data_IF_799373600723
#
_entry.id   IF_799373600723
#
_cell.length_a   1.000
_cell.length_b   1.000
_cell.length_c   1.000
_cell.angle_alpha   90.00
_cell.angle_beta   90.00
_cell.angle_gamma   90.00
#
_symmetry.space_group_name_H-M   'P 1'
#
loop_
_entity.id
_entity.type
_entity.pdbx_description
1 polymer ?
#
# COMPACT_ATOMS: atom_id res chain seq x y z
N UNK A 1 40.68 2.34 37.09
CA UNK A 1 41.71 2.57 37.60
C UNK A 1 43.45 1.64 37.54
N UNK A 2 43.59 0.49 38.11
CA UNK A 2 44.07 -0.66 38.16
C UNK A 2 44.28 -1.15 36.69
N UNK A 3 43.11 -1.33 35.55
CA UNK A 3 43.30 -1.77 34.24
C UNK A 3 44.08 -0.57 33.75
N UNK A 4 43.42 0.64 33.31
CA UNK A 4 44.19 1.55 32.98
C UNK A 4 45.81 1.52 32.99
N UNK A 5 46.51 1.17 34.20
CA UNK A 5 47.57 1.36 33.96
C UNK A 5 48.67 0.18 33.78
N UNK A 6 47.50 -1.06 33.32
CA UNK A 6 48.22 -1.89 32.81
C UNK A 6 48.43 -2.16 31.34
N UNK A 7 47.06 -0.95 30.59
CA UNK A 7 47.09 -1.16 29.30
C UNK A 7 48.06 0.09 29.31
N UNK A 8 48.30 1.52 30.03
CA UNK A 8 49.66 2.26 29.65
C UNK A 8 50.87 1.42 29.35
N UNK A 9 51.22 0.70 29.95
CA UNK A 9 52.47 -0.12 29.94
C UNK A 9 52.74 -0.81 28.81
N UNK A 10 51.63 -1.77 28.68
CA UNK A 10 51.51 -2.45 27.32
C UNK A 10 51.75 -1.46 26.06
N UNK A 11 51.07 -0.40 26.33
CA UNK A 11 51.38 0.54 25.23
C UNK A 11 52.63 1.33 24.90
N UNK A 12 53.78 1.05 26.32
CA UNK A 12 55.38 1.80 25.81
C UNK A 12 55.86 0.57 25.48
N UNK A 13 55.21 -0.49 25.47
CA UNK A 13 56.21 -1.83 25.04
C UNK A 13 56.10 -1.90 23.56
N UNK A 14 55.00 -1.61 22.81
CA UNK A 14 54.55 -1.78 21.25
C UNK A 14 55.27 -1.08 21.13
N UNK A 15 55.49 0.46 21.35
CA UNK A 15 56.78 1.61 20.50
C UNK A 15 57.77 1.20 19.94
N UNK A 16 57.87 0.22 20.74
CA UNK A 16 60.03 -0.27 20.35
C UNK A 16 60.50 -1.25 19.28
N UNK A 17 59.67 -1.59 18.60
CA UNK A 17 59.53 -2.43 17.87
C UNK A 17 58.54 -2.81 16.14
N UNK A 18 59.02 -1.85 15.35
CA UNK A 18 58.05 -2.54 13.88
C UNK A 18 57.07 -1.98 13.68
N UNK A 19 56.73 -1.10 12.36
CA UNK A 19 55.75 -0.72 11.43
C UNK A 19 54.71 0.06 12.23
N UNK A 20 55.21 1.18 12.05
CA UNK A 20 54.45 2.41 12.27
C UNK A 20 52.78 2.69 11.67
N UNK A 21 52.83 1.83 10.76
CA UNK A 21 51.58 1.43 9.64
C UNK A 21 50.97 1.04 10.30
N UNK A 22 51.46 0.00 10.98
CA UNK A 22 50.20 -1.81 11.23
C UNK A 22 50.02 -1.31 13.09
N UNK A 23 50.47 -0.32 13.50
CA UNK A 23 50.11 0.62 15.10
C UNK A 23 49.18 1.38 14.63
N UNK A 24 48.96 2.06 13.72
CA UNK A 24 48.08 3.31 13.41
C UNK A 24 46.67 2.55 12.66
N UNK A 25 46.81 1.50 12.39
CA UNK A 25 45.33 0.65 11.99
C UNK A 25 44.88 -0.46 13.27
N UNK A 26 45.43 -0.58 14.17
CA UNK A 26 45.05 -1.38 15.64
C UNK A 26 44.70 -0.05 16.12
N UNK A 27 45.11 1.12 16.46
CA UNK A 27 44.97 2.26 17.32
C UNK A 27 43.72 3.15 16.61
N UNK A 28 43.79 2.53 15.15
CA UNK A 28 41.88 3.21 15.10
C UNK A 28 41.06 1.89 15.02
N UNK A 29 41.08 0.69 15.05
CA UNK A 29 40.00 -0.33 15.70
C UNK A 29 39.93 -0.38 16.69
N UNK A 30 40.88 0.05 18.18
CA UNK A 30 40.73 0.05 19.14
C UNK A 30 39.91 1.45 19.50
N UNK A 31 39.78 2.34 19.04
CA UNK A 31 39.34 3.47 19.12
C UNK A 31 37.82 3.83 18.88
N UNK A 32 37.53 3.13 17.75
CA UNK A 32 36.42 3.01 16.93
C UNK A 32 35.55 1.84 17.98
N UNK A 33 35.89 0.76 18.51
CA UNK A 33 35.63 -0.37 19.69
C UNK A 33 35.16 0.22 20.94
N UNK A 34 36.27 1.18 21.25
CA UNK A 34 36.35 2.22 22.74
C UNK A 34 34.76 3.18 22.19
N UNK A 35 34.68 3.68 21.28
CA UNK A 35 33.61 4.48 20.73
C UNK A 35 32.46 3.72 20.51
N UNK A 36 32.91 2.72 19.84
CA UNK A 36 31.43 1.66 19.78
C UNK A 36 30.87 1.02 21.19
N UNK A 37 31.72 0.56 22.35
CA UNK A 37 31.75 0.28 23.74
C UNK A 37 31.03 1.74 24.29
N UNK A 38 31.12 2.94 24.37
CA UNK A 38 30.87 3.94 25.00
C UNK A 38 29.62 4.67 24.12
N UNK A 39 29.15 4.20 22.78
CA UNK A 39 27.69 4.82 22.22
C UNK A 39 26.77 3.58 22.95
N UNK A 40 27.00 2.29 23.50
CA UNK A 40 26.37 1.35 23.85
C UNK A 40 26.17 1.34 25.22
N UNK A 41 26.95 2.41 25.97
CA UNK A 41 26.92 2.77 27.38
C UNK A 41 25.65 3.82 27.69
N UNK A 42 25.40 4.66 26.81
CA UNK A 42 24.98 6.32 26.85
C UNK A 42 23.54 5.83 26.47
N UNK A 43 22.62 5.01 26.70
CA UNK A 43 21.55 5.07 26.14
C UNK A 43 20.31 4.76 27.12
N UNK A 44 19.90 5.80 27.52
CA UNK A 44 18.57 6.00 28.46
C UNK A 44 17.35 5.52 27.26
N UNK A 45 16.94 4.21 28.08
CA UNK A 45 15.97 3.76 27.05
C UNK A 45 14.65 4.73 26.99
N UNK A 46 14.07 5.24 26.17
CA UNK A 46 12.99 6.05 25.66
C UNK A 46 11.53 4.86 25.72
N UNK A 47 11.04 5.12 26.09
CA UNK A 47 9.68 4.34 26.28
C UNK A 47 8.49 5.31 26.04
N UNK A 48 8.04 4.67 24.96
CA UNK A 48 6.40 5.46 24.50
C UNK A 48 5.11 5.31 25.10
N UNK A 49 4.51 6.36 25.16
CA UNK A 49 3.29 5.86 25.82
C UNK A 49 2.07 6.47 25.68
N UNK A 50 1.12 6.02 24.74
CA UNK A 50 -0.28 6.65 25.00
C UNK A 50 -1.00 7.20 26.59
N UNK A 51 -1.89 8.35 26.55
CA UNK A 51 -2.22 8.58 27.35
C UNK A 51 -3.28 7.37 28.02
N UNK A 52 -3.56 7.06 29.36
CA UNK A 52 -4.66 6.14 29.78
C UNK A 52 -4.09 4.81 29.58
N UNK A 53 -3.30 4.55 28.59
CA UNK A 53 -2.47 3.31 28.67
C UNK A 53 -1.46 2.32 29.84
N UNK A 54 -1.12 1.44 29.92
CA UNK A 54 -0.30 0.82 31.36
C UNK A 54 1.08 0.87 30.53
N UNK A 55 2.19 0.87 31.41
CA UNK A 55 3.73 0.61 30.74
C UNK A 55 4.25 0.10 31.47
N UNK A 56 4.70 -1.08 31.53
CA UNK A 56 5.69 -2.14 31.73
C UNK A 56 7.23 -1.39 32.02
N UNK A 57 7.86 -1.33 32.86
CA UNK A 57 9.50 -0.75 32.87
C UNK A 57 10.04 -2.18 33.28
N UNK A 58 10.93 -2.96 32.62
CA UNK A 58 11.52 -4.16 32.87
C UNK A 58 12.75 -4.33 33.21
N UNK A 59 12.99 -4.78 34.80
CA UNK A 59 14.14 -5.34 35.27
C UNK A 59 14.95 -6.27 34.51
N UNK A 60 15.43 -6.47 33.37
CA UNK A 60 15.10 -7.51 32.40
C UNK A 60 16.61 -8.80 33.08
N UNK A 61 17.41 -8.57 34.38
CA UNK A 61 18.66 -8.79 34.78
C UNK A 61 18.09 -9.75 35.87
N UNK A 62 18.47 -10.73 35.93
CA UNK A 62 18.40 -12.04 37.09
C UNK A 62 19.26 -11.20 38.32
N UNK A 63 18.38 -10.59 38.95
CA UNK A 63 18.78 -9.66 39.93
C UNK A 63 19.00 -10.46 41.43
N UNK A 64 19.67 -10.31 42.31
CA UNK A 64 19.56 -10.77 43.60
C UNK A 64 20.33 -9.70 44.46
N UNK A 65 18.81 -9.39 45.53
CA UNK A 65 19.67 -8.14 46.42
C UNK A 65 20.57 -8.77 47.35
N UNK A 66 21.98 -8.41 48.19
CA UNK A 66 22.78 -8.63 49.27
C UNK A 66 22.00 -8.20 50.57
N UNK A 67 22.45 -8.90 51.08
CA UNK A 67 21.74 -8.61 52.82
C UNK A 67 22.11 -7.37 53.25
N UNK A 68 21.26 -6.21 53.80
CA UNK A 68 21.10 -5.19 54.38
C UNK A 68 20.44 -4.23 52.84
N UNK A 69 20.59 -4.52 51.76
CA UNK A 69 20.31 -3.79 50.45
C UNK A 69 18.66 -3.80 50.36
N UNK A 70 18.26 -2.72 49.92
CA UNK A 70 17.41 -2.55 49.49
C UNK A 70 17.19 -2.04 47.89
N UNK A 71 15.73 -2.78 47.17
CA UNK A 71 15.63 -2.06 46.02
C UNK A 71 14.71 -0.94 45.94
N UNK A 72 14.57 -0.28 45.17
CA UNK A 72 14.15 1.01 44.69
C UNK A 72 13.59 1.78 43.26
N UNK A 73 12.48 1.89 42.89
CA UNK A 73 11.98 2.85 41.81
C UNK A 73 11.62 3.85 42.03
N UNK A 74 12.18 4.53 41.45
CA UNK A 74 12.72 6.54 42.09
C UNK A 74 11.76 7.37 40.65
N UNK A 75 11.03 8.64 40.93
CA UNK A 75 10.71 9.66 39.89
C UNK A 75 10.21 10.51 40.23
N UNK A 76 11.43 11.63 40.10
CA UNK A 76 11.16 13.06 40.72
C UNK A 76 11.64 12.99 41.92
N UNK A 77 12.63 12.35 41.88
CA UNK A 77 13.16 12.32 43.49
C UNK A 77 12.67 11.72 44.70
N UNK A 78 11.45 10.82 44.17
CA UNK A 78 10.65 10.16 45.01
C UNK A 78 10.51 8.85 45.22
N UNK A 79 9.92 7.68 45.74
CA UNK A 79 10.41 6.79 45.93
C UNK A 79 8.83 5.73 45.41
N UNK A 80 8.86 5.46 44.36
CA UNK A 80 7.54 4.38 43.77
C UNK A 80 7.21 3.47 44.74
N UNK A 81 8.03 2.60 45.52
CA UNK A 81 8.23 0.77 45.53
C UNK A 81 9.58 1.21 45.81
N UNK A 82 9.61 0.10 47.20
CA UNK A 82 10.76 -0.11 47.96
C UNK A 82 10.83 -1.93 48.14
N UNK A 83 11.75 -2.41 47.80
CA UNK A 83 11.52 -4.01 48.13
C UNK A 83 12.78 -4.21 48.70
N UNK A 84 12.72 -4.95 49.93
CA UNK A 84 13.92 -5.29 50.72
C UNK A 84 14.86 -6.72 50.41
N UNK A 85 16.26 -6.71 50.86
CA UNK A 85 16.52 -8.44 50.91
C UNK A 85 15.73 -9.70 51.22
N UNK A 86 14.82 -9.05 51.86
CA UNK A 86 13.93 -10.05 52.40
C UNK A 86 12.45 -10.59 51.43
N UNK A 87 12.96 -8.94 50.52
CA UNK A 87 11.49 -9.63 49.35
C UNK A 87 10.30 -8.70 50.50
N UNK A 88 10.45 -8.01 50.98
CA UNK A 88 9.09 -6.90 51.74
C UNK A 88 8.99 -6.04 50.88
N UNK A 89 7.97 -5.74 50.25
CA UNK A 89 7.09 -4.68 49.40
C UNK A 89 7.08 -3.57 50.17
N UNK A 90 7.01 -2.53 49.83
CA UNK A 90 6.47 -1.27 49.98
C UNK A 90 5.95 -0.09 48.97
N UNK A 91 4.54 -0.15 48.79
CA UNK A 91 4.75 1.41 47.63
C UNK A 91 4.13 2.61 48.18
N UNK A 92 4.39 3.54 47.46
CA UNK A 92 4.08 4.89 48.43
C UNK A 92 2.62 4.89 48.09
N UNK A 93 2.32 6.40 48.96
CA UNK A 93 0.70 6.00 49.00
C UNK A 93 -0.09 6.54 47.61
N UNK A 94 1.01 7.85 47.57
CA UNK A 94 0.87 8.05 45.88
C UNK A 94 0.48 7.52 44.53
N UNK A 95 1.39 6.07 44.73
CA UNK A 95 1.39 5.51 43.94
C UNK A 95 0.39 4.07 44.16
N UNK A 96 -0.79 3.87 45.41
CA UNK A 96 -1.26 2.84 45.57
C UNK A 96 -2.77 2.59 44.50
N UNK A 97 -2.59 1.54 44.19
CA UNK A 97 -3.63 0.87 43.22
C UNK A 97 -3.31 1.38 41.99
N UNK A 98 -2.31 2.52 41.71
CA UNK A 98 -1.62 2.81 40.68
C UNK A 98 -0.77 2.14 39.71
N UNK A 99 0.33 1.09 40.56
CA UNK A 99 1.08 0.56 40.36
C UNK A 99 1.13 -1.03 40.43
N UNK A 100 1.63 -1.94 39.63
CA UNK A 100 2.25 -3.79 40.14
C UNK A 100 3.22 -3.51 40.54
N UNK A 101 4.04 -4.53 41.04
CA UNK A 101 5.68 -4.78 41.15
C UNK A 101 5.43 -6.12 41.54
N UNK A 102 6.52 -6.57 40.07
CA UNK A 102 6.77 -8.22 40.15
C UNK A 102 8.41 -8.39 39.54
N UNK A 103 8.83 -9.31 40.32
CA UNK A 103 10.72 -9.00 39.81
C UNK A 103 11.30 -8.16 39.92
N UNK A 104 11.38 -7.14 40.03
CA UNK A 104 12.22 -5.89 40.42
C UNK A 104 11.41 -4.82 39.41
N UNK A 105 10.61 -5.55 38.32
CA UNK A 105 10.02 -5.02 37.48
C UNK A 105 8.92 -3.68 38.15
N UNK A 106 8.25 -2.66 37.01
CA UNK A 106 7.64 -1.81 37.89
C UNK A 106 6.41 -1.88 36.29
N UNK A 107 4.80 -1.81 36.54
CA UNK A 107 4.04 -1.82 35.82
C UNK A 107 3.55 -0.33 36.23
N UNK A 108 3.50 0.73 35.80
CA UNK A 108 2.30 1.99 36.09
C UNK A 108 1.24 1.54 35.35
N UNK A 109 0.21 2.07 35.69
CA UNK A 109 -1.17 2.16 35.43
C UNK A 109 -1.80 3.17 35.10
N UNK A 110 -2.55 3.72 34.14
CA UNK A 110 -2.66 4.43 33.65
C UNK A 110 -2.44 5.58 33.03
N UNK A 111 -1.10 5.51 32.87
CA UNK A 111 0.01 6.94 32.01
C UNK A 111 -0.97 8.47 32.13
N UNK A 112 -0.77 9.29 32.71
CA UNK A 112 -1.26 10.91 32.45
C UNK A 112 -0.13 11.48 32.30
N UNK A 113 -0.19 13.24 32.06
CA UNK A 113 0.58 13.94 31.31
C UNK A 113 1.53 14.55 32.50
N UNK A 114 1.69 14.02 33.52
CA UNK A 114 2.59 14.25 34.77
C UNK A 114 3.27 13.30 35.32
N UNK A 115 3.56 12.04 34.99
CA UNK A 115 4.07 10.61 35.23
C UNK A 115 4.77 10.68 33.94
N UNK A 116 4.88 11.63 32.99
CA UNK A 116 5.85 11.67 31.99
C UNK A 116 7.72 11.73 32.60
N UNK A 117 8.64 11.92 32.30
CA UNK A 117 9.79 11.99 32.68
C UNK A 117 10.78 10.85 33.09
N UNK A 118 12.30 10.65 33.75
CA UNK A 118 12.82 9.78 34.05
C UNK A 118 12.55 8.54 35.18
N UNK A 119 12.27 7.52 34.75
CA UNK A 119 11.85 6.41 35.74
C UNK A 119 13.12 5.72 36.20
N UNK A 120 13.74 5.60 37.46
CA UNK A 120 14.94 4.89 37.72
C UNK A 120 14.78 4.00 38.67
N UNK A 121 15.60 2.72 38.12
CA UNK A 121 15.58 1.68 39.19
C UNK A 121 17.04 1.86 40.23
N UNK A 122 16.79 1.64 41.40
CA UNK A 122 18.21 1.85 41.79
C UNK A 122 18.06 1.07 43.16
N UNK A 123 19.63 0.01 43.59
CA UNK A 123 19.68 -0.46 44.61
C UNK A 123 20.84 0.30 46.03
N UNK A 124 20.36 0.39 46.81
CA UNK A 124 20.65 1.01 47.41
C UNK A 124 21.33 0.10 49.08
N UNK A 125 22.37 0.16 49.25
CA UNK A 125 23.25 -0.16 50.38
C UNK A 125 24.12 0.61 51.04
N UNK A 126 25.28 0.24 50.98
CA UNK A 126 26.76 1.21 51.51
C UNK A 126 26.81 2.12 50.57
N UNK A 127 26.53 2.10 49.33
CA UNK A 127 26.50 3.00 48.41
C UNK A 127 25.16 2.67 47.41
N UNK A 128 24.47 4.09 46.91
CA UNK A 128 23.74 3.76 45.72
C UNK A 128 24.28 3.31 44.14
N UNK A 129 23.79 2.46 43.50
CA UNK A 129 24.15 1.39 42.54
C UNK A 129 22.47 1.60 41.61
N UNK A 130 22.94 2.62 40.49
CA UNK A 130 22.01 2.53 39.15
C UNK A 130 21.88 1.44 38.47
N UNK A 131 20.35 0.78 38.33
CA UNK A 131 20.08 -0.03 37.70
C UNK A 131 20.06 -0.22 35.99
N UNK A 132 18.74 0.41 36.10
CA UNK A 132 18.38 0.69 34.76
C UNK A 132 17.81 2.22 34.83
N UNK A 133 17.44 3.20 33.84
CA UNK A 133 16.96 4.46 33.51
C UNK A 133 15.75 4.57 32.35
N UNK A 134 14.59 4.62 32.53
CA UNK A 134 13.76 4.62 31.33
C UNK A 134 12.88 6.01 31.14
N UNK A 135 13.56 6.49 30.38
CA UNK A 135 12.76 8.09 30.12
C UNK A 135 10.99 7.77 29.40
N UNK A 136 10.23 8.29 29.89
CA UNK A 136 9.14 8.25 29.62
C UNK A 136 8.27 9.30 29.18
N UNK A 137 7.94 8.90 27.97
CA UNK A 137 7.57 9.81 26.76
C UNK A 137 6.14 10.03 26.89
N UNK A 138 5.46 10.55 26.78
CA UNK A 138 4.19 10.52 26.71
C UNK A 138 3.85 10.80 25.37
N UNK A 139 3.00 10.42 24.56
CA UNK A 139 2.59 10.67 23.44
C UNK A 139 0.55 10.99 23.12
N UNK A 140 0.45 12.41 22.78
CA UNK A 140 -1.07 12.22 22.82
C UNK A 140 -1.62 11.67 21.49
N UNK A 141 -2.40 10.73 21.50
CA UNK A 141 -3.38 10.18 19.90
C UNK A 141 -3.34 10.87 18.74
N UNK A 142 -2.57 10.77 17.08
CA UNK A 142 -2.67 11.33 16.31
C UNK A 142 -4.55 11.23 16.42
N UNK A 143 -4.81 12.56 15.67
CA UNK A 143 -6.37 12.95 14.23
C UNK A 143 -5.51 12.63 13.15
N UNK A 144 -6.68 12.39 13.01
CA UNK A 144 -7.33 11.66 11.40
C UNK A 144 -6.57 13.14 11.09
N UNK A 145 -5.42 12.97 9.74
CA UNK A 145 -5.51 13.67 8.78
C UNK A 145 -6.67 14.19 7.88
N UNK A 146 -6.32 15.35 7.52
CA UNK A 146 -6.83 15.84 6.27
C UNK A 146 -6.75 15.82 4.59
N UNK A 147 -6.78 14.94 3.60
CA UNK A 147 -6.71 14.67 2.42
C UNK A 147 -7.14 16.14 1.31
N UNK A 148 -5.99 16.78 1.14
CA UNK A 148 -6.63 17.97 0.21
C UNK A 148 -6.22 18.18 -1.24
N UNK A 149 -7.15 18.08 -2.22
CA UNK A 149 -6.56 18.05 -3.54
C UNK A 149 -6.58 19.95 -4.26
N UNK A 150 -5.65 20.06 -4.47
CA UNK A 150 -5.52 21.34 -4.77
C UNK A 150 -5.22 21.46 -6.48
N UNK A 151 -4.95 20.56 -6.95
CA UNK A 151 -5.22 20.67 -8.65
C UNK A 151 -4.81 19.31 -9.26
N UNK A 152 -5.31 19.37 -10.10
CA UNK A 152 -5.28 17.83 -11.13
C UNK A 152 -4.85 18.76 -12.97
N UNK A 153 -4.06 17.76 -13.12
CA UNK A 153 -3.44 17.96 -14.39
C UNK A 153 -3.54 16.58 -15.28
N UNK A 154 -4.33 16.35 -16.49
CA UNK A 154 -4.34 14.93 -16.98
C UNK A 154 -3.83 15.41 -18.36
N UNK A 155 -2.35 15.10 -18.79
CA UNK A 155 -1.62 15.20 -19.73
C UNK A 155 -1.17 13.97 -20.52
N UNK A 156 -1.10 13.29 -21.74
CA UNK A 156 -1.05 12.51 -22.73
C UNK A 156 -1.68 10.91 -21.76
N UNK A 157 -2.67 10.75 -21.27
CA UNK A 157 -3.41 10.01 -20.26
C UNK A 157 -2.44 9.46 -18.82
N UNK A 158 -1.66 10.69 -18.65
CA UNK A 158 -1.16 10.76 -17.34
C UNK A 158 -1.90 11.94 -16.41
N UNK A 159 -2.19 10.98 -15.19
CA UNK A 159 -2.65 12.29 -14.39
C UNK A 159 -2.24 12.14 -13.42
N UNK A 160 -1.62 13.83 -13.10
CA UNK A 160 -0.68 14.45 -12.24
C UNK A 160 -1.66 15.22 -10.64
N UNK A 161 -1.58 14.49 -9.88
CA UNK A 161 -2.34 15.72 -8.63
C UNK A 161 -1.50 15.84 -7.86
N UNK A 162 -1.92 17.23 -7.29
CA UNK A 162 -1.17 17.92 -6.10
C UNK A 162 -2.53 17.87 -4.96
N UNK A 163 -1.59 17.56 -3.99
CA UNK A 163 -2.40 17.45 -2.38
C UNK A 163 -1.81 17.71 -1.65
N UNK A 164 -2.61 18.61 -0.35
CA UNK A 164 -1.82 18.75 0.87
C UNK A 164 -2.32 18.19 1.58
N UNK A 165 -1.88 17.36 2.49
CA UNK A 165 -2.11 16.39 3.77
C UNK A 165 -2.13 17.47 5.00
N UNK A 166 -2.99 18.00 5.97
CA UNK A 166 -2.62 18.42 7.10
C UNK A 166 -3.22 17.88 7.97
N UNK A 167 -2.21 17.70 9.13
CA UNK A 167 -2.36 16.55 10.46
C UNK A 167 -1.78 17.14 11.67
N UNK A 168 -3.05 17.87 12.66
CA UNK A 168 -2.41 18.87 13.74
C UNK A 168 -1.76 20.14 13.75
N UNK A 169 -0.73 20.29 13.69
CA UNK A 169 -0.05 21.32 13.17
C UNK A 169 1.08 21.71 12.41
N UNK A 170 0.73 20.50 11.74
CA UNK A 170 1.85 19.81 10.63
C UNK A 170 1.32 19.99 9.37
N UNK A 171 1.93 20.38 7.80
CA UNK A 171 0.95 20.27 6.40
C UNK A 171 2.47 19.58 5.37
N UNK A 172 1.87 18.65 4.24
CA UNK A 172 3.05 18.28 3.63
C UNK A 172 1.75 18.22 2.46
N UNK A 173 2.83 19.57 1.37
CA UNK A 173 2.10 19.11 -0.24
C UNK A 173 2.95 18.34 -1.13
N UNK A 174 2.61 17.31 -2.06
CA UNK A 174 2.39 16.58 -2.81
C UNK A 174 2.21 16.51 -4.30
N UNK A 175 2.97 16.08 -4.92
CA UNK A 175 2.86 15.77 -6.26
C UNK A 175 2.72 14.14 -6.79
N UNK A 176 1.61 14.02 -6.94
CA UNK A 176 1.09 12.39 -7.20
C UNK A 176 0.80 12.12 -8.43
N UNK A 177 1.49 11.08 -8.95
CA UNK A 177 1.27 10.42 -10.28
C UNK A 177 0.20 9.00 -9.83
N UNK A 178 0.27 7.91 -10.89
CA UNK A 178 0.08 7.13 -10.75
C UNK A 178 0.44 5.87 -9.83
N UNK A 179 1.75 6.13 -9.66
CA UNK A 179 2.61 5.36 -8.70
C UNK A 179 3.10 5.65 -7.55
N UNK A 180 3.41 7.07 -7.51
CA UNK A 180 4.11 7.49 -6.63
C UNK A 180 3.62 8.79 -6.23
N UNK A 181 4.26 9.58 -5.09
CA UNK A 181 4.05 10.91 -4.58
C UNK A 181 5.34 11.38 -4.06
N UNK A 182 5.54 12.80 -4.68
CA UNK A 182 7.20 13.78 -4.52
C UNK A 182 6.91 14.78 -3.35
N UNK A 183 7.31 14.96 -2.85
CA UNK A 183 7.02 16.48 -1.88
C UNK A 183 7.22 17.35 -2.76
N UNK A 184 6.37 18.48 -2.73
CA UNK A 184 6.34 19.84 -3.83
C UNK A 184 7.55 21.12 -3.34
N UNK A 185 7.61 21.23 -2.30
CA UNK A 185 8.95 21.52 -1.77
C UNK A 185 8.47 21.63 -0.15
N UNK A 186 9.27 21.40 0.70
CA UNK A 186 9.15 21.65 2.49
C UNK A 186 10.33 21.04 2.48
N UNK A 187 10.91 21.33 3.85
CA UNK A 187 12.12 20.80 4.60
C UNK A 187 11.14 19.76 5.44
N UNK A 188 12.16 18.42 5.14
CA UNK A 188 11.09 17.32 6.02
C UNK A 188 11.69 17.63 7.91
N UNK A 189 11.04 18.00 8.27
CA UNK A 189 11.05 18.62 9.74
C UNK A 189 10.35 17.44 10.63
N UNK A 190 11.22 16.28 10.29
CA UNK A 190 11.38 15.25 11.29
C UNK A 190 12.67 14.44 11.57
N UNK A 191 13.20 15.00 12.14
CA UNK A 191 14.58 14.09 11.99
C UNK A 191 13.47 12.50 13.42
N UNK A 192 14.38 11.51 13.24
CA UNK A 192 13.96 10.34 13.55
C UNK A 192 14.03 10.64 15.40
N UNK A 193 14.29 11.69 15.47
CA UNK A 193 14.58 11.62 17.54
C UNK A 193 13.35 13.19 17.40
N UNK A 194 12.94 13.69 16.93
CA UNK A 194 11.48 14.42 16.69
C UNK A 194 10.34 14.20 17.49
N UNK A 195 9.85 14.64 18.42
CA UNK A 195 8.45 14.12 18.93
C UNK A 195 6.86 15.17 18.38
N UNK A 196 7.53 15.43 17.22
CA UNK A 196 6.51 16.10 15.97
C UNK A 196 6.55 14.72 14.90
N UNK A 197 4.83 14.69 15.23
CA UNK A 197 4.08 13.85 13.88
C UNK A 197 4.41 13.73 12.71
N UNK A 198 5.21 12.53 12.23
CA UNK A 198 5.03 12.54 11.43
C UNK A 198 3.98 12.78 9.99
N UNK A 199 3.67 13.20 9.05
CA UNK A 199 3.46 13.01 7.59
C UNK A 199 4.15 12.49 6.40
N UNK A 200 3.22 11.54 5.72
CA UNK A 200 3.71 11.02 4.61
C UNK A 200 2.54 11.11 3.86
N UNK A 201 3.12 11.14 2.52
CA UNK A 201 1.76 10.77 1.11
C UNK A 201 1.99 9.86 0.25
N UNK A 202 1.70 8.52 -0.10
CA UNK A 202 2.08 8.00 -0.86
C UNK A 202 0.89 7.27 -1.64
N UNK A 203 1.36 6.40 -2.85
CA UNK A 203 0.05 6.13 -3.45
C UNK A 203 0.17 4.28 -3.15
N UNK A 204 -1.28 3.78 -2.82
CA UNK A 204 -0.85 2.51 -2.52
C UNK A 204 -2.56 1.56 -2.71
N UNK A 205 -2.95 0.89 -3.75
CA UNK A 205 -4.06 0.16 -3.72
C UNK A 205 -4.95 1.16 -4.95
N UNK A 206 -4.33 1.67 -5.81
CA UNK A 206 -5.17 2.90 -6.67
C UNK A 206 -5.39 3.97 -5.93
N UNK A 207 -5.47 4.29 -4.44
CA UNK A 207 -5.56 6.14 -3.94
C UNK A 207 -4.23 6.38 -3.33
N UNK A 208 -4.49 7.46 -2.86
CA UNK A 208 -3.69 8.70 -2.50
C UNK A 208 -3.81 8.41 -1.22
N UNK A 209 -2.88 7.98 -0.12
CA UNK A 209 -2.88 8.04 1.25
C UNK A 209 -2.17 8.94 1.94
N UNK A 210 -2.55 10.03 2.62
CA UNK A 210 -2.14 10.96 3.72
C UNK A 210 -2.10 9.62 4.90
N UNK A 211 -0.93 9.66 5.92
CA UNK A 211 -1.11 8.92 6.75
C UNK A 211 -0.28 10.40 7.88
N UNK A 212 -0.75 10.16 8.88
CA UNK A 212 -0.49 11.03 10.21
C UNK A 212 -0.30 9.82 11.52
N UNK A 213 1.30 9.69 11.63
CA UNK A 213 1.88 8.96 12.50
C UNK A 213 2.86 9.44 13.32
N UNK A 214 2.79 8.96 14.85
CA UNK A 214 3.32 9.23 16.04
C UNK A 214 4.47 7.85 16.42
N UNK A 215 5.40 7.68 17.30
CA UNK A 215 5.93 6.27 17.78
C UNK A 215 4.85 5.50 18.21
N UNK A 216 3.69 5.97 18.62
CA UNK A 216 2.22 5.21 19.54
C UNK A 216 0.80 4.90 18.71
N UNK A 217 0.85 5.92 17.70
CA UNK A 217 -0.60 6.45 16.91
C UNK A 217 0.04 6.10 15.63
N UNK A 218 -1.46 5.67 14.74
CA UNK A 218 -1.39 6.10 13.57
C UNK A 218 -2.60 6.47 13.07
N UNK A 219 -3.06 7.17 12.12
CA UNK A 219 -4.50 7.65 11.68
C UNK A 219 -3.90 8.05 10.07
N UNK A 220 -4.90 7.85 9.28
CA UNK A 220 -5.04 8.29 7.49
C UNK A 220 -6.10 9.05 6.80
N UNK A 221 -5.97 9.83 5.73
CA UNK A 221 -7.02 9.53 4.87
C UNK A 221 -6.76 9.62 3.80
N UNK A 222 -7.44 8.60 2.65
CA UNK A 222 -7.55 8.30 1.46
C UNK A 222 -8.08 8.95 0.72
N UNK A 223 -8.14 9.00 -0.62
CA UNK A 223 -8.78 9.40 -1.85
C UNK A 223 -8.59 8.53 -2.95
N UNK A 224 -9.77 7.76 -3.56
CA UNK A 224 -9.82 7.33 -4.94
C UNK A 224 -9.39 8.22 -5.76
N UNK A 225 -8.05 7.47 -6.99
CA UNK A 225 -7.87 8.21 -7.88
C UNK A 225 -8.66 8.22 -8.78
N UNK A 226 -9.84 7.48 -8.97
CA UNK A 226 -10.73 7.11 -10.05
C UNK A 226 -11.26 8.46 -9.78
N UNK A 227 -11.76 8.76 -9.24
CA UNK A 227 -12.52 9.75 -8.20
C UNK A 227 -11.99 11.22 -8.46
N UNK A 228 -10.58 11.37 -8.87
CA UNK A 228 -9.66 12.63 -8.84
C UNK A 228 -9.36 12.79 -10.11
N UNK A 229 -9.22 11.28 -10.91
CA UNK A 229 -8.80 11.03 -12.36
C UNK A 229 -10.12 10.39 -12.97
N UNK A 230 -10.66 10.72 -13.45
CA UNK A 230 -11.71 10.34 -14.36
C UNK A 230 -11.22 9.87 -15.43
N UNK A 231 -10.42 8.68 -16.09
CA UNK A 231 -9.83 8.20 -17.31
C UNK A 231 -11.13 8.34 -18.26
N UNK A 232 -11.62 9.21 -19.06
CA UNK A 232 -12.46 9.30 -19.96
C UNK A 232 -11.53 7.51 -21.07
N UNK A 233 -12.59 6.80 -21.09
CA UNK A 233 -12.54 5.50 -21.81
C UNK A 233 -12.91 6.20 -23.14
N UNK A 234 -12.17 6.47 -23.76
CA UNK A 234 -12.48 6.69 -25.14
C UNK A 234 -12.78 5.63 -25.82
N UNK A 235 -14.46 5.31 -26.26
CA UNK A 235 -15.25 4.53 -27.44
C UNK A 235 -13.69 4.92 -28.47
N UNK A 236 -13.17 4.48 -28.95
CA UNK A 236 -12.30 4.43 -29.60
C UNK A 236 -13.45 2.81 -30.28
N UNK A 237 -14.93 3.68 -31.04
CA UNK A 237 -15.37 2.66 -32.32
C UNK A 237 -14.44 2.46 -33.57
N UNK A 238 -13.74 1.65 -33.32
CA UNK A 238 -12.86 1.33 -34.29
C UNK A 238 -14.03 0.68 -35.22
N UNK A 239 -14.96 1.78 -36.10
CA UNK A 239 -15.40 0.98 -37.35
C UNK A 239 -14.50 0.25 -37.88
N UNK A 240 -15.28 -1.48 -37.78
CA UNK A 240 -14.71 -2.51 -38.35
C UNK A 240 -14.22 -2.22 -39.73
N UNK A 241 -13.01 -2.24 -39.70
CA UNK A 241 -12.10 -2.02 -40.98
C UNK A 241 -12.47 -3.60 -41.87
N UNK A 242 -12.84 -4.34 -41.24
CA UNK A 242 -13.77 -5.52 -41.75
C UNK A 242 -14.42 -5.63 -42.44
N UNK A 243 -15.40 -5.02 -41.70
CA UNK A 243 -16.86 -4.44 -42.53
C UNK A 243 -16.75 -3.81 -43.93
N UNK A 244 -15.66 -2.86 -43.73
CA UNK A 244 -15.70 -1.91 -45.09
C UNK A 244 -15.52 -2.92 -46.50
N UNK A 245 -14.43 -3.78 -46.16
CA UNK A 245 -13.83 -5.07 -46.85
C UNK A 245 -14.85 -6.18 -47.72
N UNK A 246 -15.47 -6.39 -46.32
CA UNK A 246 -16.61 -7.41 -46.85
C UNK A 246 -17.95 -6.40 -47.72
N UNK A 247 -17.83 -5.22 -47.90
CA UNK A 247 -19.13 -4.70 -48.40
C UNK A 247 -18.36 -4.08 -49.76
N UNK A 248 -17.26 -4.37 -49.74
CA UNK A 248 -16.50 -4.04 -51.11
C UNK A 248 -16.40 -5.55 -52.08
N UNK A 249 -16.34 -6.34 -51.11
CA UNK A 249 -16.00 -7.71 -51.81
C UNK A 249 -17.30 -8.07 -52.18
N UNK A 250 -18.66 -8.21 -51.54
CA UNK A 250 -19.82 -8.55 -51.82
C UNK A 250 -20.75 -7.85 -53.00
N UNK A 251 -19.89 -6.37 -53.29
CA UNK A 251 -20.51 -5.24 -54.25
C UNK A 251 -19.69 -6.05 -55.78
N UNK A 252 -18.53 -6.16 -55.73
CA UNK A 252 -17.90 -6.42 -56.80
C UNK A 252 -18.15 -7.98 -57.26
N UNK A 253 -18.79 -9.48 -56.24
CA UNK A 253 -19.20 -10.09 -56.31
C UNK A 253 -20.55 -10.02 -57.29
N UNK A 254 -21.41 -9.34 -56.39
CA UNK A 254 -22.39 -8.59 -57.53
C UNK A 254 -22.47 -8.48 -58.72
N UNK A 255 -21.56 -7.27 -59.15
CA UNK A 255 -21.22 -6.22 -60.32
C UNK A 255 -21.15 -7.46 -61.17
N UNK A 256 -20.03 -8.70 -60.64
CA UNK A 256 -19.52 -9.62 -61.97
C UNK A 256 -21.03 -10.61 -62.38
N UNK A 257 -22.03 -11.16 -61.24
CA UNK A 257 -22.97 -11.89 -61.65
C UNK A 257 -23.34 -11.28 -62.37
N UNK A 258 -23.98 -9.79 -62.38
CA UNK A 258 -24.88 -9.22 -62.97
C UNK A 258 -24.51 -8.79 -64.85
N UNK A 259 -22.94 -8.79 -64.73
CA UNK A 259 -22.39 -8.97 -66.05
C UNK A 259 -22.13 -10.12 -66.68
N UNK A 260 -21.94 -10.91 -66.26
CA UNK A 260 -22.03 -12.29 -66.81
C UNK A 260 -23.70 -12.48 -66.83
N UNK A 261 -24.59 -12.55 -66.60
CA UNK A 261 -26.19 -12.40 -66.72
C UNK A 261 -26.42 -11.57 -68.17
N UNK A 262 -26.16 -10.10 -68.30
CA UNK A 262 -26.04 -9.34 -69.21
C UNK A 262 -25.36 -10.17 -70.05
N UNK A 263 -23.87 -10.73 -70.51
CA UNK A 263 -23.74 -11.56 -71.63
C UNK A 263 -24.21 -12.87 -72.19
N UNK A 264 -24.71 -13.55 -70.93
CA UNK A 264 -25.53 -15.10 -71.12
C UNK A 264 -27.03 -14.21 -71.88
N UNK A 265 -28.15 -13.35 -71.69
CA UNK A 265 -28.95 -13.14 -72.22
C UNK A 265 -28.68 -12.20 -73.89
N UNK A 266 -27.32 -11.59 -73.97
CA UNK A 266 -27.36 -11.26 -75.37
C UNK A 266 -26.95 -12.72 -76.19
N UNK A 267 -26.29 -13.57 -75.59
CA UNK A 267 -25.97 -14.83 -76.05
C UNK A 267 -27.51 -15.65 -76.63
N UNK A 268 -28.45 -15.37 -75.86
CA UNK A 268 -29.56 -15.92 -75.86
C UNK A 268 -30.18 -15.20 -77.25
N UNK A 269 -30.03 -14.07 -77.58
CA UNK A 269 -30.40 -13.54 -78.36
C UNK A 269 -30.20 -13.45 -79.89
N UNK A 270 -28.76 -14.21 -79.83
CA UNK A 270 -27.98 -14.34 -81.10
C UNK A 270 -28.23 -15.89 -81.83
N UNK A 271 -28.73 -16.52 -81.04
CA UNK A 271 -28.93 -18.02 -80.85
C UNK A 271 -30.40 -18.03 -81.64
N UNK A 272 -31.18 -17.44 -81.06
CA UNK A 272 -32.60 -17.56 -81.09
C UNK A 272 -33.14 -16.57 -83.05
N UNK A 273 -31.68 -15.63 -83.59
CA UNK A 273 -31.86 -15.39 -85.05
C UNK A 273 -30.87 -16.14 -85.97
N UNK A 274 -30.24 -17.25 -84.93
CA UNK A 274 -29.76 -18.40 -86.35
C UNK A 274 -30.12 -19.62 -86.89
N UNK A 275 -31.46 -19.73 -86.15
CA UNK A 275 -32.40 -21.32 -86.41
C UNK A 275 -33.54 -20.87 -87.38
N UNK A 276 -33.40 -19.60 -88.05
CA UNK A 276 -34.91 -19.44 -89.12
C UNK A 276 -34.49 -19.53 -90.50
N UNK A 277 -32.90 -20.25 -90.61
CA UNK A 277 -33.10 -20.40 -92.66
C UNK A 277 -33.05 -21.76 -93.05
N UNK A 278 -33.46 -22.98 -91.95
CA UNK A 278 -33.58 -24.07 -92.76
C UNK A 278 -35.06 -24.52 -93.10
N UNK A 279 -35.77 -24.01 -94.15
CA UNK A 279 -36.81 -25.15 -95.47
C UNK A 279 -37.99 -25.38 -94.89
N UNK A 280 -38.77 -24.37 -95.57
CA UNK A 280 -40.30 -25.32 -95.94
C UNK A 280 -40.35 -25.95 -97.25
N UNK A 281 -41.15 -26.34 -98.17
CA UNK A 281 -41.95 -26.86 -98.97
C UNK A 281 -42.45 -28.08 -99.18
N UNK A 282 -43.57 -27.89 -98.52
CA UNK A 282 -45.25 -28.80 -98.88
C UNK A 282 -45.42 -29.54 -99.79
N UNK A 283 -46.97 -30.34 -99.93
CA UNK A 283 -47.98 -30.53 -98.90
C UNK A 283 -48.56 -31.64 -98.62
N UNK A 284 -50.06 -31.44 -97.60
CA UNK A 284 -51.13 -32.45 -98.54
C UNK A 284 -51.06 -33.37 -97.11
N UNK A 285 -52.65 -33.64 -96.62
CA UNK A 285 -53.47 -34.35 -96.01
C UNK A 285 -53.51 -35.08 -94.55
N UNK A 286 -54.84 -35.04 -93.90
CA UNK A 286 -54.90 -36.10 -93.33
C UNK A 286 -55.77 -36.09 -91.27
N UNK A 287 -56.86 -35.66 -91.65
CA UNK A 287 -57.74 -35.77 -90.58
C UNK A 287 -57.54 -37.19 -89.67
N UNK A 288 -58.27 -36.49 -88.48
CA UNK A 288 -59.06 -37.49 -87.43
C UNK A 288 -58.55 -37.63 -86.20
N UNK A 289 -59.39 -37.79 -84.88
CA UNK A 289 -59.65 -38.30 -84.27
C UNK A 289 -58.61 -37.72 -82.31
N UNK A 290 -59.07 -36.97 -81.27
CA UNK A 290 -59.78 -38.11 -80.36
C UNK A 290 -59.62 -37.71 -78.88
N UNK A 291 -60.57 -37.19 -78.12
CA UNK A 291 -61.00 -37.79 -76.95
C UNK A 291 -59.73 -37.89 -75.80
N UNK A 292 -60.11 -37.62 -74.83
CA UNK A 292 -60.96 -36.67 -73.67
C UNK A 292 -60.19 -36.66 -72.34
N UNK A 293 -60.43 -36.12 -71.36
CA UNK A 293 -60.00 -35.80 -69.94
C UNK A 293 -58.93 -36.24 -69.24
N UNK A 294 -58.66 -35.81 -68.16
CA UNK A 294 -59.21 -35.69 -67.09
C UNK A 294 -58.67 -34.41 -65.86
N UNK A 295 -58.99 -33.34 -65.39
CA UNK A 295 -58.95 -32.98 -64.10
C UNK A 295 -58.37 -33.08 -62.74
N UNK A 296 -57.89 -33.09 -61.58
CA UNK A 296 -57.58 -31.56 -60.66
C UNK A 296 -56.38 -31.99 -59.44
N UNK A 297 -55.88 -31.27 -59.25
CA UNK A 297 -56.33 -30.14 -58.20
C UNK A 297 -55.37 -30.07 -57.09
N UNK A 298 -55.56 -29.88 -56.15
CA UNK A 298 -54.95 -28.95 -55.00
C UNK A 298 -54.24 -29.20 -53.58
N UNK A 299 -53.50 -27.98 -53.15
CA UNK A 299 -53.69 -27.49 -52.10
C UNK A 299 -52.94 -27.12 -50.97
N UNK A 300 -53.58 -26.00 -49.88
CA UNK A 300 -52.36 -25.54 -49.11
C UNK A 300 -52.14 -25.88 -47.75
N UNK A 301 -51.72 -25.67 -46.54
CA UNK A 301 -52.11 -24.83 -44.76
C UNK A 301 -51.24 -24.23 -44.52
N UNK A 302 -51.55 -23.35 -43.52
CA UNK A 302 -50.72 -22.57 -42.58
C UNK A 302 -51.39 -23.64 -40.83
N UNK A 303 -50.80 -23.73 -39.60
CA UNK A 303 -50.76 -22.33 -38.97
C UNK A 303 -49.66 -22.00 -37.70
N UNK A 304 -49.56 -21.26 -36.67
CA UNK A 304 -49.16 -20.57 -35.82
C UNK A 304 -48.74 -21.50 -34.78
N UNK A 305 -48.23 -20.95 -33.79
CA UNK A 305 -48.49 -20.98 -32.43
C UNK A 305 -47.40 -20.72 -30.98
N UNK A 306 -47.25 -19.60 -30.15
CA UNK A 306 -46.84 -19.42 -28.79
C UNK A 306 -45.52 -19.41 -27.95
N UNK A 307 -45.22 -18.26 -27.43
CA UNK A 307 -44.42 -17.64 -26.47
C UNK A 307 -45.19 -18.33 -24.41
N UNK A 308 -43.98 -18.78 -23.69
CA UNK A 308 -44.20 -19.15 -22.34
C UNK A 308 -43.49 -18.32 -21.49
N UNK A 309 -43.34 -16.60 -21.01
CA UNK A 309 -42.94 -16.25 -19.14
C UNK A 309 -43.60 -17.00 -18.20
N UNK A 310 -43.12 -17.18 -17.10
CA UNK A 310 -43.37 -17.40 -16.06
C UNK A 310 -42.61 -16.82 -14.40
N UNK A 311 -44.13 -16.62 -13.44
CA UNK A 311 -43.72 -15.61 -12.36
C UNK A 311 -42.91 -15.77 -11.66
N UNK A 312 -42.65 -14.85 -10.41
CA UNK A 312 -41.75 -15.47 -8.79
C UNK A 312 -43.09 -15.60 -7.78
N UNK A 313 -42.13 -15.43 -6.88
CA UNK A 313 -43.01 -15.19 -5.07
C UNK A 313 -42.01 -16.51 -4.59
N UNK A 314 -41.96 -16.14 -2.92
CA UNK A 314 -42.04 -14.98 -2.14
C UNK A 314 -40.99 -14.74 -1.43
#
# INVERSE_FOLDING_TARGET
>A
MAALLHSIVFLSALVQGSDICQSMETFLHFTIAILLTFIHQAESSSVFVLKGQDVLLDVQENFKLKEFEFFKWTFRSANIVRCTDTLSVRVSPEYNNRVEFRNFSLLLKNIQQNDSGPYTAVVSGDKEKTIIEYLLVLQERVEPPVLTVNSDSTINATCNVTVTCRGQNTSVTSSCNSRTCSQVDGESRGAETSTVPLLSVYVAGGSIICNHSNRVSWSNDTKERVELCPMKSGQEEKASTVGIYVGVVGFIVTALIFFVWQKLNKRRKEDFINTDYATVGTPVNGQAGGEEQMSPGPGPTSPTIYSRVGLPQP
#
